data_IF_628778463507
#
_entry.id   IF_628778463507
#
_cell.length_a   1.000
_cell.length_b   1.000
_cell.length_c   1.000
_cell.angle_alpha   90.00
_cell.angle_beta   90.00
_cell.angle_gamma   90.00
#
_symmetry.space_group_name_H-M   'P 1'
#
loop_
_entity.id
_entity.type
_entity.pdbx_description
1 polymer ?
#
# COMPACT_ATOMS: atom_id res chain seq x y z
N UNK A 1 8.35 16.27 19.83
CA UNK A 1 7.85 15.31 18.41
C UNK A 1 6.84 14.87 18.97
N UNK A 2 5.76 15.51 18.14
CA UNK A 2 4.70 14.58 17.82
C UNK A 2 4.64 13.15 17.70
N UNK A 3 4.42 12.30 18.46
CA UNK A 3 4.49 10.45 18.23
C UNK A 3 3.68 10.37 17.52
N UNK A 4 4.62 9.48 16.47
CA UNK A 4 3.47 9.57 15.47
C UNK A 4 1.96 7.95 15.53
N UNK A 5 0.81 8.16 15.42
CA UNK A 5 -0.40 7.19 15.32
C UNK A 5 -0.16 6.06 15.31
N UNK A 6 0.43 6.14 13.66
CA UNK A 6 0.89 5.35 13.13
C UNK A 6 1.81 4.21 12.05
N UNK A 7 1.86 3.83 12.43
CA UNK A 7 3.29 3.12 10.77
C UNK A 7 2.70 2.45 10.05
N UNK A 8 3.28 3.15 8.37
CA UNK A 8 2.77 2.57 7.03
C UNK A 8 3.81 1.30 7.28
N UNK A 9 3.43 0.53 6.66
CA UNK A 9 4.48 -0.85 6.51
C UNK A 9 4.14 -1.62 5.03
N UNK A 10 5.30 -1.90 4.61
CA UNK A 10 5.05 -2.84 3.08
C UNK A 10 6.48 -3.23 3.16
N UNK A 11 6.73 -4.34 2.28
CA UNK A 11 7.44 -5.49 1.80
C UNK A 11 7.61 -4.83 0.35
N UNK A 12 9.01 -4.39 -0.10
CA UNK A 12 8.92 -4.31 -1.10
C UNK A 12 9.67 -5.06 -2.19
N UNK A 13 9.72 -5.32 -3.23
CA UNK A 13 11.06 -6.32 -4.17
C UNK A 13 11.38 -5.40 -5.92
N UNK A 14 12.66 -5.01 -5.48
CA UNK A 14 12.94 -4.29 -6.97
C UNK A 14 11.67 -3.57 -7.08
N UNK A 15 11.39 -1.80 -6.47
CA UNK A 15 10.36 -1.10 -6.16
C UNK A 15 11.34 0.14 -6.38
N UNK A 16 12.37 0.74 -6.98
CA UNK A 16 13.39 1.51 -6.88
C UNK A 16 12.43 2.71 -7.58
N UNK A 17 11.71 2.28 -8.50
CA UNK A 17 10.92 3.36 -9.60
C UNK A 17 9.80 4.26 -8.79
N UNK A 18 9.10 3.34 -7.70
CA UNK A 18 8.09 3.69 -7.07
C UNK A 18 8.17 4.04 -5.58
N UNK A 19 9.08 3.59 -5.01
CA UNK A 19 9.14 3.61 -3.35
C UNK A 19 9.52 5.88 -3.18
N UNK A 20 10.47 6.32 -4.10
CA UNK A 20 9.94 7.93 -3.25
C UNK A 20 8.79 8.49 -3.71
N UNK A 21 7.97 7.94 -4.98
CA UNK A 21 6.86 8.35 -4.70
C UNK A 21 5.75 8.28 -3.74
N UNK A 22 5.80 6.70 -3.40
CA UNK A 22 5.32 6.21 -2.40
C UNK A 22 5.43 6.89 -0.97
N UNK A 23 6.52 6.80 -0.69
CA UNK A 23 7.04 7.71 0.63
C UNK A 23 6.47 9.21 0.69
N UNK A 24 6.12 9.52 -0.43
CA UNK A 24 6.19 11.23 -0.52
C UNK A 24 4.37 11.21 -0.02
N UNK A 25 3.83 9.96 -1.26
CA UNK A 25 2.31 10.16 -0.61
C UNK A 25 1.82 10.06 0.84
N UNK A 26 2.48 8.93 1.15
CA UNK A 26 1.91 8.34 2.75
C UNK A 26 2.33 9.30 3.94
N UNK A 27 3.83 10.24 3.76
CA UNK A 27 3.70 11.45 4.41
C UNK A 27 3.16 12.31 4.11
N UNK A 28 2.46 12.81 2.90
CA UNK A 28 1.64 13.84 2.72
C UNK A 28 0.13 13.85 3.11
N UNK A 29 -0.14 12.48 3.64
CA UNK A 29 -1.42 12.65 4.65
C UNK A 29 -1.40 12.12 5.92
N UNK A 30 0.04 12.31 6.73
CA UNK A 30 0.27 12.42 7.77
C UNK A 30 1.00 11.09 8.52
N UNK A 31 1.37 10.17 7.77
CA UNK A 31 2.33 8.64 7.84
C UNK A 31 3.92 9.57 7.95
N UNK A 32 4.41 9.63 9.76
CA UNK A 32 5.45 10.32 9.93
C UNK A 32 6.53 9.04 10.43
N UNK A 33 5.92 7.66 10.53
CA UNK A 33 6.42 6.14 10.50
C UNK A 33 5.95 5.41 9.24
N UNK A 34 7.31 5.31 8.71
CA UNK A 34 7.23 4.58 7.17
C UNK A 34 8.14 3.70 7.83
N UNK A 35 7.62 2.28 6.96
CA UNK A 35 8.64 1.28 7.45
C UNK A 35 8.64 -0.13 6.57
N UNK A 36 10.03 0.05 5.90
CA UNK A 36 10.21 -1.04 4.14
C UNK A 36 10.64 -1.97 4.84
N UNK A 37 9.95 -2.76 4.60
CA UNK A 37 10.76 -4.49 4.27
C UNK A 37 11.68 -4.86 3.03
N UNK A 38 12.83 -4.82 2.88
CA UNK A 38 13.44 -4.61 1.43
C UNK A 38 13.49 -6.63 1.28
N UNK A 39 12.85 -6.93 0.68
CA UNK A 39 12.71 -8.51 0.50
C UNK A 39 14.02 -8.91 -1.26
N UNK A 40 15.26 -9.03 -0.67
CA UNK A 40 16.21 -8.97 -1.77
C UNK A 40 15.75 -8.52 -3.20
N UNK A 41 15.64 -7.06 -3.29
CA UNK A 41 16.20 -6.31 -4.00
C UNK A 41 17.64 -6.70 -4.80
N UNK A 42 17.59 -6.49 -6.12
CA UNK A 42 19.01 -6.29 -6.94
C UNK A 42 18.29 -5.57 -7.54
N UNK A 43 17.59 -4.14 -7.54
CA UNK A 43 18.21 -2.78 -8.52
C UNK A 43 18.18 -1.94 -7.42
N UNK A 44 18.21 -0.92 -7.87
CA UNK A 44 18.50 0.30 -6.72
C UNK A 44 17.59 0.40 -5.63
N UNK A 45 16.83 -0.18 -5.28
CA UNK A 45 15.62 0.04 -4.01
C UNK A 45 16.80 -0.15 -2.69
N UNK A 46 17.91 -0.65 -2.54
CA UNK A 46 18.36 -0.65 -1.15
C UNK A 46 18.96 0.74 -0.92
N UNK A 47 19.73 1.15 -2.43
CA UNK A 47 20.47 2.56 -2.02
C UNK A 47 19.33 3.41 -1.67
N UNK A 48 18.55 3.86 -2.59
CA UNK A 48 16.91 4.33 -2.38
C UNK A 48 16.39 4.44 -0.80
N UNK A 49 16.29 3.18 -0.08
CA UNK A 49 16.03 2.64 1.65
C UNK A 49 16.94 3.24 1.92
N UNK A 50 18.56 3.23 1.86
CA UNK A 50 19.71 3.52 2.75
C UNK A 50 19.54 5.47 2.62
N UNK A 51 19.57 5.65 1.22
CA UNK A 51 19.88 7.25 1.50
C UNK A 51 18.41 7.96 1.84
N UNK A 52 17.65 7.44 2.44
CA UNK A 52 15.92 8.34 2.72
C UNK A 52 15.82 8.07 4.06
N UNK A 53 16.69 6.95 4.44
CA UNK A 53 16.86 6.46 6.02
C UNK A 53 17.57 7.36 6.75
N UNK A 54 19.17 7.51 6.18
CA UNK A 54 19.76 8.80 6.77
C UNK A 54 19.13 9.65 6.53
N UNK A 55 18.45 10.02 6.24
CA UNK A 55 17.71 11.48 6.30
C UNK A 55 16.20 11.73 7.37
N UNK A 56 16.43 10.03 7.87
CA UNK A 56 14.59 9.69 8.97
C UNK A 56 13.62 9.89 7.96
N UNK A 57 13.54 9.64 6.98
CA UNK A 57 12.72 10.12 6.08
C UNK A 57 11.62 8.17 6.32
N UNK A 58 12.40 7.52 5.87
CA UNK A 58 11.90 5.81 6.25
C UNK A 58 12.82 5.29 7.42
N UNK A 59 12.31 4.15 7.78
CA UNK A 59 12.81 3.23 8.05
C UNK A 59 12.95 1.88 7.32
N UNK A 60 14.00 1.35 7.15
CA UNK A 60 14.13 0.43 6.32
C UNK A 60 14.82 -1.49 6.70
N UNK A 61 14.51 -2.26 6.77
CA UNK A 61 15.28 -3.57 7.28
C UNK A 61 15.54 -4.52 6.05
N UNK A 62 16.38 -5.25 5.26
CA UNK A 62 16.61 -5.98 4.86
C UNK A 62 15.73 -7.18 5.12
N UNK A 63 15.09 -7.89 4.50
CA UNK A 63 14.08 -9.64 4.81
C UNK A 63 15.03 -10.37 3.46
N UNK A 64 15.77 -11.49 4.44
CA UNK A 64 15.77 -12.52 3.11
C UNK A 64 14.86 -13.64 4.04
N UNK A 65 14.34 -14.78 2.77
CA UNK A 65 14.03 -15.89 3.73
C UNK A 65 14.55 -17.03 2.74
N UNK A 66 14.71 -18.11 3.50
CA UNK A 66 15.32 -20.07 3.24
C UNK A 66 14.33 -20.09 1.83
N UNK A 67 14.53 -19.06 0.62
CA UNK A 67 13.72 -19.62 -0.30
C UNK A 67 12.52 -19.72 -0.54
N UNK A 68 11.22 -19.47 0.96
CA UNK A 68 10.62 -19.49 0.99
C UNK A 68 9.86 -18.07 1.16
N UNK A 69 9.36 -17.26 0.15
CA UNK A 69 9.22 -15.67 0.25
C UNK A 69 7.37 -15.60 0.78
N UNK A 70 7.69 -15.01 2.27
CA UNK A 70 6.40 -15.26 2.78
C UNK A 70 6.04 -14.20 3.53
N UNK A 71 5.37 -13.21 3.10
CA UNK A 71 4.69 -11.96 3.34
C UNK A 71 4.39 -11.67 4.38
N UNK A 72 3.38 -12.74 5.37
CA UNK A 72 3.46 -12.75 6.88
C UNK A 72 4.33 -12.98 7.80
N UNK A 73 5.36 -13.98 7.61
CA UNK A 73 6.91 -14.07 8.62
C UNK A 73 6.80 -12.17 8.41
N UNK A 74 7.15 -11.55 7.30
CA UNK A 74 8.22 -10.30 6.98
C UNK A 74 7.02 -9.39 7.86
N UNK A 75 5.95 -9.21 8.21
CA UNK A 75 4.91 -8.39 8.79
C UNK A 75 5.05 -8.84 9.83
N UNK A 76 4.73 -10.13 10.28
CA UNK A 76 5.09 -10.67 12.04
C UNK A 76 6.48 -9.79 12.22
N UNK A 77 7.33 -10.43 11.91
CA UNK A 77 8.95 -9.60 12.28
C UNK A 77 8.81 -7.94 12.31
N UNK A 78 8.44 -7.54 11.29
CA UNK A 78 8.00 -6.07 11.10
C UNK A 78 7.60 -5.36 12.51
N UNK A 79 5.88 -6.37 13.11
CA UNK A 79 5.41 -6.12 14.29
C UNK A 79 6.34 -6.02 15.25
N UNK A 80 7.24 -6.59 15.26
CA UNK A 80 8.42 -6.36 16.56
C UNK A 80 9.28 -5.09 16.55
N UNK A 81 9.12 -4.28 15.77
CA UNK A 81 9.87 -3.08 15.59
C UNK A 81 8.83 -1.83 15.13
N UNK A 82 7.66 -2.22 15.92
CA UNK A 82 6.70 -0.87 15.28
C UNK A 82 6.35 -0.13 16.80
N UNK A 83 6.38 1.03 17.58
CA UNK A 83 6.09 1.32 18.30
C UNK A 83 4.84 2.40 18.23
N UNK A 84 3.86 2.40 17.33
CA UNK A 84 2.35 3.22 17.58
C UNK A 84 1.62 2.26 17.48
N UNK A 85 0.69 3.24 17.91
CA UNK A 85 -1.21 2.63 18.20
C UNK A 85 -1.28 1.51 17.12
N UNK A 86 -1.10 2.14 15.82
CA UNK A 86 -1.77 1.50 14.50
C UNK A 86 -0.68 0.95 13.58
N UNK A 87 -0.83 -0.17 13.02
CA UNK A 87 -0.36 -0.28 12.16
C UNK A 87 -1.23 -0.29 11.02
N UNK A 88 -0.54 -0.18 9.09
CA UNK A 88 -1.33 -0.62 8.15
C UNK A 88 -0.77 -1.20 7.60
N UNK A 89 -0.69 -2.35 7.07
CA UNK A 89 -0.05 -2.99 5.79
C UNK A 89 -0.42 -2.78 4.42
N UNK A 90 0.31 -2.30 3.38
CA UNK A 90 -0.14 -1.97 2.05
C UNK A 90 1.48 -1.91 1.22
N UNK A 91 0.66 -2.62 -0.29
CA UNK A 91 1.99 -2.97 -0.86
C UNK A 91 2.33 -1.37 -1.74
N UNK A 92 3.65 -1.41 -2.62
CA UNK A 92 4.16 -0.65 -3.41
C UNK A 92 2.96 0.43 -4.58
N UNK A 93 2.08 -0.10 -4.46
CA UNK A 93 0.68 0.35 -5.76
C UNK A 93 -0.62 0.19 -5.34
N UNK A 94 -0.85 0.34 -3.62
CA UNK A 94 -1.33 0.85 -2.82
C UNK A 94 -1.29 1.98 -2.46
N UNK A 95 -2.48 3.39 -2.18
CA UNK A 95 -2.62 4.39 -1.76
C UNK A 95 -3.74 4.91 -0.63
N UNK A 96 -3.83 4.99 0.37
CA UNK A 96 -5.42 5.09 1.10
C UNK A 96 -5.32 6.71 0.76
N UNK A 97 -6.45 6.40 0.37
CA UNK A 97 -7.49 8.47 -0.17
C UNK A 97 -8.39 8.03 1.59
N UNK A 98 -7.85 9.46 1.78
CA UNK A 98 -9.16 9.80 3.03
C UNK A 98 -10.17 10.78 2.28
N UNK A 99 -11.57 10.23 2.55
CA UNK A 99 -12.64 11.36 2.24
C UNK A 99 -12.86 12.41 2.94
N UNK A 100 -12.84 12.02 4.05
CA UNK A 100 -13.24 12.71 5.24
C UNK A 100 -12.67 13.77 6.26
N UNK A 101 -11.06 12.82 5.96
CA UNK A 101 -9.98 13.44 7.14
C UNK A 101 -8.82 13.79 6.29
N UNK A 102 -7.89 15.05 6.46
CA UNK A 102 -7.08 15.58 5.92
C UNK A 102 -5.51 14.62 6.34
N UNK A 103 -5.85 14.18 7.51
CA UNK A 103 -4.52 13.36 8.05
C UNK A 103 -5.14 12.21 9.00
N UNK A 104 -3.82 10.83 8.43
CA UNK A 104 -4.36 9.83 9.06
C UNK A 104 -4.38 9.68 10.43
N UNK A 105 -4.25 10.84 11.35
CA UNK A 105 -4.06 10.87 13.00
C UNK A 105 -5.59 11.60 13.47
N UNK A 106 -6.42 12.15 12.41
CA UNK A 106 -8.07 12.98 12.06
C UNK A 106 -8.49 11.29 12.10
N UNK A 107 -8.08 10.76 10.94
CA UNK A 107 -8.97 9.67 10.67
C UNK A 107 -9.08 8.62 11.72
N UNK A 108 -7.81 8.35 12.42
CA UNK A 108 -8.08 7.37 13.19
C UNK A 108 -8.42 7.88 14.28
N UNK A 109 -8.50 8.90 14.92
CA UNK A 109 -8.73 9.91 16.26
C UNK A 109 -10.84 9.47 16.42
N UNK A 110 -11.44 9.50 15.18
CA UNK A 110 -12.80 9.13 14.67
C UNK A 110 -12.95 7.94 15.30
N UNK A 111 -12.03 6.84 16.06
CA UNK A 111 -12.87 5.71 16.47
C UNK A 111 -12.25 5.27 18.02
N UNK A 112 -13.40 4.67 18.52
CA UNK A 112 -13.34 4.44 19.41
C UNK A 112 -12.14 3.47 19.93
N UNK A 113 -11.82 3.62 21.54
CA UNK A 113 -11.07 2.76 22.39
C UNK A 113 -10.88 0.91 22.05
N UNK A 114 -11.61 0.80 22.04
CA UNK A 114 -12.28 -0.30 21.64
C UNK A 114 -12.26 -1.16 20.10
N UNK A 115 -11.95 -0.44 19.23
CA UNK A 115 -11.94 -0.51 18.09
C UNK A 115 -10.45 -1.63 17.68
N UNK A 116 -10.21 -2.26 17.21
CA UNK A 116 -8.70 -3.17 17.28
C UNK A 116 -8.39 -3.44 15.61
N UNK A 117 -9.72 -2.69 14.52
CA UNK A 117 -9.82 -3.02 12.97
C UNK A 117 -10.21 -2.60 12.67
N UNK A 118 -9.82 -1.72 11.83
CA UNK A 118 -10.59 -0.49 10.30
C UNK A 118 -10.10 -1.40 9.04
N UNK A 119 -11.25 -2.26 8.61
CA UNK A 119 -11.34 -2.31 7.36
C UNK A 119 -11.73 -1.61 5.95
N UNK A 120 -10.94 -1.58 5.16
CA UNK A 120 -10.67 -0.34 4.29
C UNK A 120 -10.73 -1.01 2.61
N UNK A 121 -11.54 -0.87 2.03
CA UNK A 121 -12.09 -1.63 0.54
C UNK A 121 -10.92 -1.03 -0.63
N UNK A 122 -10.15 -1.73 -1.07
CA UNK A 122 -9.94 -1.53 -2.67
C UNK A 122 -10.82 -0.88 -3.53
N UNK A 123 -10.39 0.20 -4.15
CA UNK A 123 -10.76 0.69 -5.53
C UNK A 123 -9.82 0.42 -6.77
N UNK A 124 -9.87 -0.62 -7.58
CA UNK A 124 -8.74 -1.29 -8.62
C UNK A 124 -8.90 0.24 -9.65
N UNK A 125 -7.78 0.50 -10.23
CA UNK A 125 -7.54 1.46 -11.31
C UNK A 125 -6.93 0.59 -12.30
N UNK A 126 -7.44 0.80 -13.61
CA UNK A 126 -6.84 0.32 -14.90
C UNK A 126 -5.88 1.11 -15.64
N UNK A 127 -5.26 1.05 -16.31
CA UNK A 127 -3.81 1.35 -17.17
C UNK A 127 -4.18 2.89 -17.92
N UNK A 128 -5.67 3.17 -17.66
CA UNK A 128 -5.95 4.57 -18.38
C UNK A 128 -6.16 4.43 -19.46
N UNK A 129 -5.81 3.35 -20.40
CA UNK A 129 -5.31 3.30 -22.01
C UNK A 129 -3.79 3.61 -22.10
N UNK A 130 -3.09 3.77 -21.08
CA UNK A 130 -1.65 4.04 -21.53
C UNK A 130 -0.83 2.85 -21.59
N UNK A 131 -0.22 2.83 -22.66
CA UNK A 131 0.42 1.29 -22.47
C UNK A 131 2.01 1.66 -22.44
N UNK A 132 2.54 2.68 -22.72
CA UNK A 132 4.09 3.28 -21.98
C UNK A 132 4.51 3.76 -20.81
N UNK A 133 5.26 3.53 -20.27
CA UNK A 133 5.91 4.05 -19.17
C UNK A 133 5.70 5.67 -19.17
N UNK A 134 5.36 6.45 -18.11
CA UNK A 134 5.95 7.43 -18.00
C UNK A 134 6.47 7.83 -16.68
N UNK A 135 7.01 8.81 -16.17
CA UNK A 135 7.92 8.91 -14.91
C UNK A 135 6.91 9.82 -14.38
N UNK A 136 5.58 10.29 -15.00
CA UNK A 136 4.61 11.53 -13.79
C UNK A 136 4.51 10.54 -12.80
N UNK A 137 3.96 11.31 -12.18
CA UNK A 137 3.34 10.28 -10.61
C UNK A 137 2.07 9.10 -11.05
N UNK A 138 1.82 8.15 -10.80
CA UNK A 138 1.35 7.12 -10.69
C UNK A 138 -0.46 7.49 -11.11
N UNK A 139 -0.64 8.39 -9.68
CA UNK A 139 -2.05 8.64 -9.54
C UNK A 139 -2.27 9.90 -10.72
N UNK A 140 -1.36 10.51 -11.07
CA UNK A 140 -1.38 11.64 -11.57
C UNK A 140 -1.94 11.18 -13.35
N UNK A 141 -1.29 9.69 -13.75
CA UNK A 141 -1.58 9.37 -15.03
C UNK A 141 -2.93 8.28 -14.79
N UNK A 142 -3.19 7.34 -13.70
CA UNK A 142 -3.68 6.71 -13.66
C UNK A 142 -5.25 7.00 -12.96
N UNK A 143 -6.11 7.56 -13.64
CA UNK A 143 -7.32 8.60 -13.02
C UNK A 143 -8.63 7.47 -13.26
N UNK A 144 -8.72 6.29 -14.08
CA UNK A 144 -9.65 5.17 -14.70
C UNK A 144 -9.84 4.60 -13.53
N UNK A 145 -10.99 4.05 -12.99
CA UNK A 145 -11.08 2.98 -11.95
C UNK A 145 -12.31 2.08 -12.54
N UNK A 146 -12.16 0.63 -11.74
CA UNK A 146 -13.40 -0.08 -11.85
C UNK A 146 -14.81 0.75 -11.60
N UNK A 147 -15.65 -0.22 -12.07
CA UNK A 147 -17.40 0.59 -11.54
C UNK A 147 -17.10 0.22 -10.07
N UNK A 148 -17.73 0.56 -9.18
CA UNK A 148 -17.32 0.49 -7.15
C UNK A 148 -18.11 -1.20 -7.23
N UNK A 149 -18.67 -1.66 -7.90
CA UNK A 149 -19.04 -3.11 -7.42
C UNK A 149 -18.40 -4.39 -8.19
N UNK A 150 -17.26 -3.72 -8.67
CA UNK A 150 -16.38 -4.58 -9.13
C UNK A 150 -15.71 -6.10 -7.92
N UNK A 151 -15.20 -6.86 -8.23
CA UNK A 151 -15.73 -7.56 -7.73
C UNK A 151 -14.37 -7.73 -6.75
N UNK A 152 -13.09 -6.77 -7.17
CA UNK A 152 -11.63 -6.99 -6.92
C UNK A 152 -11.92 -5.72 -5.63
N UNK A 153 -12.81 -4.85 -5.89
CA UNK A 153 -13.07 -3.90 -4.92
C UNK A 153 -13.58 -4.62 -3.85
N UNK A 154 -14.04 -5.81 -3.32
CA UNK A 154 -14.51 -6.31 -2.10
C UNK A 154 -13.36 -6.45 -1.02
N UNK A 155 -11.90 -6.49 -1.83
CA UNK A 155 -10.48 -6.98 -0.95
C UNK A 155 -10.75 -5.64 -0.19
N UNK A 156 -10.30 -5.79 1.24
CA UNK A 156 -9.70 -5.49 2.11
C UNK A 156 -8.54 -5.24 2.15
N UNK A 157 -7.94 -3.94 3.48
CA UNK A 157 -6.98 -3.92 3.88
C UNK A 157 -7.31 -3.53 4.61
N UNK A 158 -6.29 -2.66 5.97
CA UNK A 158 -6.82 -2.70 7.47
C UNK A 158 -5.63 -1.65 7.71
N UNK A 159 -6.05 -1.01 9.18
CA UNK A 159 -5.32 -0.65 9.99
C UNK A 159 -5.89 -1.33 11.24
N UNK A 160 -4.62 -2.09 11.96
CA UNK A 160 -5.15 -2.80 13.00
C UNK A 160 -3.93 -2.15 14.24
N UNK A 161 -4.62 -2.22 15.04
CA UNK A 161 -4.30 -1.63 16.57
C UNK A 161 -3.11 -2.23 16.96
N UNK A 162 -2.19 -2.73 17.32
CA UNK A 162 -0.62 -3.16 17.51
C UNK A 162 -0.76 -4.03 18.52
N UNK A 163 -1.19 -3.29 19.63
CA UNK A 163 -1.33 -3.65 21.01
C UNK A 163 -2.68 -5.08 21.15
N UNK A 164 -3.43 -4.77 20.00
CA UNK A 164 -4.96 -6.12 19.87
C UNK A 164 -4.37 -7.10 18.71
N UNK A 165 -3.30 -7.12 17.52
CA UNK A 165 -2.88 -7.86 17.37
C UNK A 165 -2.15 -9.22 17.58
N UNK A 166 -3.21 -10.39 16.96
CA UNK A 166 -2.62 -12.19 17.48
C UNK A 166 -1.57 -12.18 16.66
N UNK A 167 -1.92 -12.17 15.32
CA UNK A 167 -1.21 -12.64 14.28
C UNK A 167 -1.51 -11.73 12.75
N UNK A 168 -0.43 -11.36 12.26
CA UNK A 168 -0.90 -10.53 10.88
C UNK A 168 -0.96 -11.54 9.60
N UNK A 169 -1.53 -11.22 8.48
CA UNK A 169 -2.06 -11.52 7.10
C UNK A 169 -1.68 -10.86 6.03
N UNK A 170 -1.89 -10.97 5.45
CA UNK A 170 -1.35 -10.07 3.86
C UNK A 170 -2.56 -9.06 3.95
N UNK A 171 -3.91 -9.44 4.01
CA UNK A 171 -4.88 -8.10 4.05
C UNK A 171 -5.91 -7.98 5.03
N UNK A 172 -4.82 -8.34 6.22
CA UNK A 172 -5.70 -8.19 7.38
C UNK A 172 -4.92 -8.50 8.89
N UNK A 173 -5.79 -8.48 10.07
CA UNK A 173 -5.01 -9.31 11.24
C UNK A 173 -5.96 -10.13 11.96
N UNK A 174 -5.59 -11.20 12.16
CA UNK A 174 -6.53 -11.92 13.65
C UNK A 174 -6.28 -11.09 14.49
N UNK A 175 -7.34 -10.63 15.64
CA UNK A 175 -7.18 -9.79 16.50
C UNK A 175 -7.70 -11.00 17.78
N UNK A 176 -7.01 -10.47 18.70
CA UNK A 176 -6.70 -11.10 19.99
C UNK A 176 -7.98 -10.47 20.84
N UNK A 177 -8.16 -9.28 20.80
CA UNK A 177 -9.06 -8.44 21.38
C UNK A 177 -10.04 -7.19 20.48
N UNK A 178 -10.62 -6.59 20.53
CA UNK A 178 -11.11 -5.48 19.79
C UNK A 178 -12.46 -5.88 18.88
N UNK A 179 -13.39 -5.03 18.23
CA UNK A 179 -13.99 -5.27 17.35
C UNK A 179 -13.59 -4.43 16.22
N UNK A 180 -13.98 -4.84 15.21
CA UNK A 180 -13.66 -4.58 13.37
C UNK A 180 -14.49 -4.06 13.28
N UNK A 181 -14.53 -2.67 12.50
CA UNK A 181 -15.60 -1.62 11.88
C UNK A 181 -14.72 -1.55 10.27
N UNK A 182 -15.78 -1.35 9.29
CA UNK A 182 -15.34 -0.44 8.10
C UNK A 182 -14.67 0.87 8.64
N UNK A 183 -14.01 1.52 7.43
CA UNK A 183 -13.72 3.02 7.23
C UNK A 183 -14.58 4.24 7.67
N UNK A 184 -15.94 3.54 7.81
CA UNK A 184 -17.13 4.34 8.53
C UNK A 184 -17.48 4.14 9.98
N UNK A 185 -16.56 3.17 10.33
CA UNK A 185 -16.73 3.04 11.79
C UNK A 185 -18.29 2.18 11.69
N UNK A 186 -18.89 1.30 10.91
CA UNK A 186 -20.01 0.46 11.11
C UNK A 186 -19.23 -0.97 11.41
N UNK A 187 -19.98 -2.01 12.39
CA UNK A 187 -19.44 -3.17 12.24
C UNK A 187 -19.33 -4.05 10.67
N UNK A 188 -18.47 -4.61 10.42
CA UNK A 188 -18.22 -5.47 8.86
C UNK A 188 -18.33 -7.06 9.44
N UNK A 189 -19.15 -7.19 8.26
CA UNK A 189 -19.13 -8.74 8.15
C UNK A 189 -18.15 -9.04 6.97
N UNK A 190 -17.40 -9.85 7.70
CA UNK A 190 -16.48 -10.07 6.63
C UNK A 190 -16.09 -11.81 5.91
N UNK A 191 -16.47 -11.92 4.36
CA UNK A 191 -16.16 -12.81 4.04
C UNK A 191 -14.54 -13.43 3.72
N UNK A 192 -14.28 -14.63 4.43
CA UNK A 192 -13.05 -15.85 4.70
C UNK A 192 -11.78 -14.53 5.38
N UNK A 193 -11.11 -14.50 4.84
CA UNK A 193 -10.18 -13.38 6.20
C UNK A 193 -10.32 -12.07 5.74
N UNK A 194 -10.80 -11.44 4.45
CA UNK A 194 -10.17 -10.32 3.63
C UNK A 194 -11.41 -9.85 2.40
N UNK A 195 -12.58 -9.73 2.52
CA UNK A 195 -13.46 -9.88 1.81
C UNK A 195 -14.85 -9.07 2.26
N UNK A 196 -15.41 -8.14 1.69
CA UNK A 196 -16.53 -7.33 2.10
C UNK A 196 -17.21 -6.40 1.03
N UNK A 197 -18.65 -6.04 0.93
CA UNK A 197 -18.55 -5.36 -0.03
C UNK A 197 -17.99 -3.99 0.06
N UNK A 198 -18.03 -3.23 -0.60
CA UNK A 198 -17.33 -2.65 -1.15
C UNK A 198 -17.98 -0.91 -0.30
N UNK A 199 -17.30 -0.63 0.51
CA UNK A 199 -17.82 0.84 1.05
C UNK A 199 -16.62 1.99 1.09
N UNK A 200 -16.38 2.91 0.20
CA UNK A 200 -15.75 3.72 -0.01
C UNK A 200 -15.74 5.03 0.07
N UNK A 201 -17.20 5.32 1.07
CA UNK A 201 -17.31 6.43 1.61
C UNK A 201 -16.61 7.69 2.23
N UNK A 202 -15.70 7.09 3.59
CA UNK A 202 -15.04 7.30 4.07
C UNK A 202 -13.33 7.52 3.84
N UNK A 203 -13.29 6.04 3.26
CA UNK A 203 -11.86 6.18 2.99
C UNK A 203 -12.17 5.02 1.71
N UNK A 204 -10.88 4.77 0.95
CA UNK A 204 -10.91 3.92 0.05
C UNK A 204 -9.16 3.50 -0.25
N UNK A 205 -8.56 2.37 -0.69
CA UNK A 205 -7.01 1.93 -0.95
C UNK A 205 -7.15 1.94 -2.22
N UNK A 206 -6.52 3.18 -3.04
CA UNK A 206 -5.79 3.30 -4.36
C UNK A 206 -5.70 1.90 -5.12
N UNK A 207 -5.46 0.99 -5.63
CA UNK A 207 -4.87 0.06 -6.03
C UNK A 207 -4.49 -0.18 -7.23
N UNK A 208 -3.34 0.60 -8.14
CA UNK A 208 -2.84 0.78 -9.22
C UNK A 208 -2.17 -0.53 -10.09
N UNK A 209 -2.62 -1.71 -10.20
CA UNK A 209 -2.51 -3.53 -9.81
C UNK A 209 -1.63 -3.50 -11.35
N UNK A 210 -2.49 -2.57 -12.02
CA UNK A 210 -1.71 -2.73 -13.64
C UNK A 210 -0.83 -1.61 -13.76
N UNK A 211 -1.28 -0.44 -13.71
CA UNK A 211 -0.24 1.21 -14.41
C UNK A 211 -0.36 0.50 -15.83
N UNK A 212 0.57 0.95 -16.39
CA UNK A 212 0.60 0.77 -17.90
C UNK A 212 0.81 -0.72 -18.46
N UNK A 213 0.94 -1.17 -19.55
CA UNK A 213 1.03 -2.02 -20.15
C UNK A 213 2.32 -2.36 -20.28
N UNK A 214 3.20 -1.45 -20.26
CA UNK A 214 4.48 -2.03 -19.99
C UNK A 214 4.98 -2.01 -18.83
N UNK A 215 4.68 -1.50 -17.92
CA UNK A 215 5.42 -1.19 -16.16
C UNK A 215 3.78 -2.74 -15.75
N UNK A 216 2.91 -3.46 -16.35
CA UNK A 216 2.28 -4.93 -15.90
C UNK A 216 2.96 -5.95 -16.27
N UNK A 217 3.74 -6.10 -17.25
CA UNK A 217 4.88 -6.90 -18.13
C UNK A 217 6.22 -6.80 -17.25
N UNK A 218 6.70 -6.07 -17.08
CA UNK A 218 7.78 -5.61 -15.88
C UNK A 218 7.70 -6.39 -14.43
N UNK A 219 6.42 -5.74 -14.00
CA UNK A 219 6.00 -6.72 -12.77
C UNK A 219 5.62 -7.85 -13.08
N UNK A 220 4.97 -8.60 -13.97
CA UNK A 220 4.74 -9.95 -14.49
C UNK A 220 6.40 -10.98 -14.42
N UNK A 221 7.16 -10.07 -14.91
CA UNK A 221 8.71 -10.75 -15.30
C UNK A 221 9.25 -10.94 -13.61
N UNK A 222 9.24 -9.48 -13.40
CA UNK A 222 9.79 -9.86 -11.56
C UNK A 222 8.97 -10.70 -10.67
N UNK A 223 7.90 -10.91 -11.12
CA UNK A 223 6.77 -11.62 -10.29
C UNK A 223 6.51 -11.14 -8.74
N UNK A 224 5.71 -11.76 -8.44
CA UNK A 224 4.76 -11.50 -6.77
C UNK A 224 5.76 -11.94 -5.93
N UNK A 225 5.43 -10.52 -4.73
CA UNK A 225 5.88 -10.77 -3.45
C UNK A 225 5.42 -11.76 -2.61
N UNK A 226 4.57 -12.33 -2.57
CA UNK A 226 3.54 -13.43 -1.83
C UNK A 226 4.14 -14.97 -2.37
N UNK A 227 4.57 -15.07 -3.71
CA UNK A 227 4.53 -16.07 -3.84
C UNK A 227 6.04 -16.88 -4.14
N UNK A 228 6.49 -18.30 -3.93
CA UNK A 228 7.64 -18.97 -3.94
C UNK A 228 7.53 -18.93 -5.68
N UNK A 229 8.78 -19.14 -6.35
CA UNK A 229 8.84 -19.03 -7.79
C UNK A 229 8.04 -20.36 -8.43
N UNK A 230 7.34 -20.11 -8.36
CA UNK A 230 6.34 -21.75 -9.44
C UNK A 230 5.94 -20.92 -10.60
N UNK A 231 6.67 -21.81 -11.60
CA UNK A 231 6.20 -21.67 -13.03
C UNK A 231 4.47 -21.47 -13.23
N UNK A 232 3.68 -22.41 -13.07
CA UNK A 232 2.22 -22.48 -13.21
C UNK A 232 1.59 -20.55 -13.24
N UNK A 233 1.98 -19.94 -11.83
CA UNK A 233 1.75 -18.70 -12.00
C UNK A 233 1.73 -17.66 -12.64
N UNK A 234 2.87 -17.79 -13.86
CA UNK A 234 3.26 -16.41 -14.78
C UNK A 234 2.80 -17.40 -16.35
N UNK A 235 1.54 -18.12 -16.27
CA UNK A 235 1.57 -18.68 -17.67
C UNK A 235 1.05 -17.44 -18.20
N UNK A 236 1.23 -17.44 -19.51
CA UNK A 236 0.24 -16.25 -20.67
C UNK A 236 -1.12 -16.05 -20.47
N UNK A 237 -1.94 -16.94 -20.26
CA UNK A 237 -3.33 -17.45 -20.06
C UNK A 237 -3.33 -16.41 -18.89
N UNK A 238 -2.93 -17.16 -17.68
CA UNK A 238 -2.92 -16.64 -16.22
C UNK A 238 -2.94 -14.80 -16.21
N UNK A 239 -1.85 -14.71 -17.00
CA UNK A 239 -1.24 -13.26 -16.98
C UNK A 239 -2.32 -12.34 -17.75
N UNK A 240 -2.53 -12.86 -19.03
CA UNK A 240 -3.92 -12.34 -19.71
C UNK A 240 -5.47 -11.85 -19.57
N UNK A 241 -5.66 -13.34 -18.34
CA UNK A 241 -6.92 -13.49 -17.71
C UNK A 241 -6.73 -12.42 -16.20
N UNK A 242 -5.85 -11.71 -15.96
CA UNK A 242 -5.52 -11.15 -14.94
C UNK A 242 -5.56 -9.54 -15.31
N UNK A 243 -5.01 -9.44 -16.39
CA UNK A 243 -4.98 -7.98 -16.93
C UNK A 243 -6.60 -7.70 -17.38
N UNK A 244 -7.09 -8.62 -18.40
CA UNK A 244 -8.60 -8.58 -18.73
C UNK A 244 -9.45 -8.51 -17.59
N UNK A 245 -9.38 -9.02 -16.65
CA UNK A 245 -10.19 -9.35 -15.44
C UNK A 245 -10.04 -7.62 -14.88
N UNK A 246 -8.91 -6.92 -14.38
CA UNK A 246 -8.69 -6.04 -13.27
C UNK A 246 -8.32 -4.64 -13.98
N UNK A 247 -8.06 -4.79 -15.53
CA UNK A 247 -7.57 -3.28 -15.88
C UNK A 247 -9.06 -3.07 -16.70
N UNK A 248 -9.58 -2.19 -15.65
CA UNK A 248 -10.99 -1.42 -15.32
C UNK A 248 -10.72 -0.06 -15.79
N UNK A 249 -11.40 0.41 -16.25
CA UNK A 249 -11.23 2.04 -17.33
C UNK A 249 -12.88 2.83 -17.28
N UNK A 250 -13.61 2.32 -16.43
CA UNK A 250 -15.07 2.71 -16.42
C UNK A 250 -15.46 3.96 -16.20
N UNK A 251 -14.61 3.90 -14.75
CA UNK A 251 -15.13 5.29 -14.01
C UNK A 251 -14.35 6.40 -13.89
N UNK A 252 -14.29 7.34 -13.81
CA UNK A 252 -13.33 8.53 -13.20
C UNK A 252 -13.25 8.83 -11.70
N UNK A 253 -11.81 8.27 -11.48
CA UNK A 253 -11.49 9.11 -10.48
C UNK A 253 -10.35 9.63 -9.80
N UNK A 254 -10.57 10.76 -9.05
CA UNK A 254 -9.43 11.92 -9.11
C UNK A 254 -9.51 12.11 -7.36
N UNK A 255 -10.20 11.71 -6.65
CA UNK A 255 -10.10 11.60 -5.22
C UNK A 255 -8.43 12.03 -4.64
N UNK A 256 -7.72 10.96 -5.04
CA UNK A 256 -6.21 10.99 -4.47
C UNK A 256 -5.78 12.11 -4.89
N UNK A 257 -5.96 12.80 -6.12
CA UNK A 257 -5.28 14.30 -6.14
C UNK A 257 -6.25 15.87 -5.40
N UNK A 258 -6.73 15.35 -4.68
CA UNK A 258 -6.77 16.35 -3.72
C UNK A 258 -5.88 16.79 -2.67
N UNK A 259 -4.61 15.40 -2.35
CA UNK A 259 -3.12 15.75 -1.33
C UNK A 259 -2.42 16.17 -2.50
N UNK A 260 -2.74 16.37 -4.13
CA UNK A 260 -1.33 16.57 -4.68
C UNK A 260 -0.35 17.78 -4.39
N UNK A 261 -1.24 18.87 -3.04
CA UNK A 261 -0.28 20.07 -3.03
C UNK A 261 0.97 19.49 -1.89
N UNK A 262 0.36 19.00 -1.03
CA UNK A 262 1.05 18.03 -0.06
C UNK A 262 1.76 17.00 -0.13
N UNK A 263 1.35 16.48 -1.30
CA UNK A 263 2.17 15.14 -1.94
C UNK A 263 3.84 16.00 -2.80
N UNK A 264 3.57 17.15 -3.41
CA UNK A 264 4.90 18.02 -4.02
C UNK A 264 5.44 18.39 -2.93
N UNK A 265 5.12 18.77 -1.88
CA UNK A 265 6.16 19.30 -1.06
C UNK A 265 6.86 18.48 -0.84
N UNK A 266 5.87 16.95 -0.17
CA UNK A 266 7.11 16.05 0.83
C UNK A 266 7.96 14.89 -0.80
N UNK A 267 7.19 15.17 -1.59
CA UNK A 267 8.27 14.90 -3.07
C UNK A 267 9.37 15.24 -3.18
N UNK A 268 9.27 17.14 -3.00
CA UNK A 268 10.42 17.89 -3.06
C UNK A 268 11.41 17.52 -2.23
N UNK A 269 10.75 17.13 -0.64
CA UNK A 269 11.97 16.42 0.23
C UNK A 269 12.70 15.49 0.08
N UNK A 270 11.86 14.49 -0.31
CA UNK A 270 12.49 13.07 -0.96
C UNK A 270 13.48 13.13 -1.76
N UNK A 271 13.36 13.99 -2.84
CA UNK A 271 14.03 14.49 -3.91
C UNK A 271 15.48 14.46 -3.55
N UNK A 272 15.94 15.98 -3.18
CA UNK A 272 16.06 16.84 -2.44
C UNK A 272 17.01 15.82 -1.20
N UNK A 273 16.61 14.64 -0.27
CA UNK A 273 17.43 13.40 0.40
C UNK A 273 18.05 12.60 -0.82
N UNK A 274 17.56 12.26 -2.06
CA UNK A 274 18.17 11.60 -2.71
C UNK A 274 19.76 11.81 -3.51
N UNK A 275 19.05 13.41 -4.28
CA UNK A 275 20.48 14.09 -4.56
C UNK A 275 21.66 14.58 -3.21
N UNK A 276 21.55 14.28 -2.06
CA UNK A 276 22.67 14.77 -1.37
C UNK A 276 23.63 13.23 -0.93
N UNK A 277 23.19 11.96 -1.15
CA UNK A 277 23.76 11.15 -1.39
C UNK A 277 24.84 10.55 -2.10
N UNK A 278 24.20 11.27 -3.41
CA UNK A 278 24.83 10.94 -4.35
C UNK A 278 26.35 11.82 -4.79
N UNK A 279 26.79 13.15 -4.01
CA UNK A 279 27.65 13.67 -3.97
C UNK A 279 28.71 13.69 -2.64
#
# INVERSE_FOLDING_TARGET
MTTSTATRCAIMRNESRYIPEWIAYHRAIGFNDIFILDNESTDRTPDILSALAQQGLVRSMHWTTDGRHNQMLAYKAALSHINTEWVCFLDADEFLVLHDAATVEEFLGCFRPDVGLISINWEIFGSSKIERYDPAPTFERFVRAAPSDHKTNHHLKCFARVSMIDKPFVHSCAMRAGTSVDASGQDLVVEGNSFAPPNHKAAQINHYIIRSLEEYKDKCERGWANTAYSGEQRSPERIAGYLSFNDRNDEEDRSILKRLPEYRTQRAIIDQALRSVQN
#
